data_IF_077824949738
#
_entry.id   IF_077824949738
#
_cell.length_a   1.000
_cell.length_b   1.000
_cell.length_c   1.000
_cell.angle_alpha   90.00
_cell.angle_beta   90.00
_cell.angle_gamma   90.00
#
_symmetry.space_group_name_H-M   'P 1'
#
loop_
_entity.id
_entity.type
_entity.pdbx_description
1 polymer ?
#
# COMPACT_ATOMS: atom_id res chain seq x y z
N UNK A 1 8.10 -3.48 10.88
CA UNK A 1 7.66 -4.96 11.09
C UNK A 1 6.57 -4.71 10.51
N UNK A 2 5.83 -6.03 10.04
CA UNK A 2 4.07 -5.84 9.46
C UNK A 2 3.09 -6.97 10.63
N UNK A 3 2.08 -6.48 10.27
CA UNK A 3 1.17 -7.53 10.98
C UNK A 3 -0.12 -7.84 9.97
N UNK A 4 -0.22 -9.30 10.34
CA UNK A 4 -1.33 -9.84 9.19
C UNK A 4 -1.40 -9.21 7.72
N UNK A 5 -0.60 -9.39 7.04
CA UNK A 5 0.19 -8.78 5.86
C UNK A 5 -0.87 -9.81 4.92
N UNK A 6 -1.61 -8.93 3.85
CA UNK A 6 -2.73 -9.66 2.99
C UNK A 6 -2.80 -9.87 1.81
N UNK A 7 -1.59 -8.28 0.87
CA UNK A 7 -1.20 -8.89 -0.62
C UNK A 7 0.15 -8.32 -0.52
N UNK A 8 0.88 -8.49 -1.83
CA UNK A 8 2.00 -8.19 -2.18
C UNK A 8 2.20 -7.94 -3.59
N UNK A 9 2.91 -6.46 -4.24
CA UNK A 9 3.17 -6.55 -5.41
C UNK A 9 4.30 -6.12 -5.44
N UNK A 10 5.20 -6.31 -6.44
CA UNK A 10 6.48 -5.92 -6.98
C UNK A 10 6.45 -4.63 -8.52
N UNK A 11 7.00 -3.88 -8.51
CA UNK A 11 6.90 -3.09 -9.69
C UNK A 11 7.89 -3.85 -10.35
N UNK A 12 8.59 -2.96 -11.91
CA UNK A 12 9.30 -3.26 -12.67
C UNK A 12 11.00 -2.84 -11.96
N UNK A 13 11.34 -2.08 -11.02
CA UNK A 13 12.14 -1.64 -10.45
C UNK A 13 12.33 -2.91 -9.35
N UNK A 14 11.54 -3.96 -9.48
CA UNK A 14 12.18 -4.84 -8.04
C UNK A 14 11.87 -4.07 -6.74
N UNK A 15 11.06 -2.82 -6.27
CA UNK A 15 10.46 -2.64 -5.14
C UNK A 15 9.63 -3.75 -4.58
N UNK A 16 9.68 -3.62 -3.62
CA UNK A 16 8.02 -4.55 -2.63
C UNK A 16 7.30 -3.34 -2.49
N UNK A 17 6.07 -3.87 -2.57
CA UNK A 17 5.01 -3.05 -1.74
C UNK A 17 3.81 -4.05 -1.20
N UNK A 18 3.66 -4.53 0.38
CA UNK A 18 3.00 -4.76 1.21
C UNK A 18 1.79 -4.19 1.74
N UNK A 19 0.81 -4.49 1.72
CA UNK A 19 -0.63 -4.44 2.05
C UNK A 19 -0.38 -5.05 3.48
N UNK A 20 -0.04 -4.17 4.58
CA UNK A 20 0.24 -4.83 6.38
C UNK A 20 -1.28 -4.51 6.56
N UNK A 21 -1.90 -5.17 6.66
CA UNK A 21 -3.50 -5.42 6.66
C UNK A 21 -3.60 -4.93 7.78
N UNK A 22 -3.24 -5.25 9.33
CA UNK A 22 -3.77 -4.92 10.56
C UNK A 22 -3.23 -3.15 10.82
N UNK A 23 -2.06 -3.15 10.65
CA UNK A 23 -1.63 -1.81 10.72
C UNK A 23 -2.45 -0.91 9.76
N UNK A 24 -3.08 -0.81 8.65
CA UNK A 24 -3.88 -0.06 8.02
C UNK A 24 -3.41 0.44 7.35
N UNK A 25 -2.20 0.17 6.48
CA UNK A 25 -1.15 0.81 5.50
C UNK A 25 -0.48 0.05 4.59
N UNK A 26 0.07 0.68 3.35
CA UNK A 26 1.06 -0.17 2.31
C UNK A 26 2.64 0.38 2.63
N UNK A 27 3.33 -0.56 2.98
CA UNK A 27 4.70 -0.06 2.80
C UNK A 27 4.96 -0.78 1.73
N UNK A 28 6.45 -0.24 1.51
CA UNK A 28 7.53 -0.06 0.74
C UNK A 28 8.72 -0.67 0.91
N UNK A 29 9.54 -1.09 0.38
CA UNK A 29 10.89 -1.62 0.39
C UNK A 29 11.33 -1.39 -1.11
N UNK A 30 12.68 -0.52 -1.64
CA UNK A 30 13.26 -0.71 -3.12
C UNK A 30 14.05 -1.78 -2.89
N UNK A 31 14.62 -2.05 -4.03
CA UNK A 31 14.98 -3.45 -4.12
C UNK A 31 16.39 -3.31 -3.26
N UNK A 32 16.72 -4.17 -2.21
CA UNK A 32 17.34 -4.46 -1.43
C UNK A 32 17.40 -3.59 -0.04
N UNK A 33 16.68 -3.37 0.25
CA UNK A 33 16.10 -2.28 1.53
C UNK A 33 15.63 -3.67 2.12
N UNK A 34 16.35 -2.84 3.59
CA UNK A 34 16.25 -4.36 4.59
C UNK A 34 15.21 -3.60 5.65
N UNK A 35 14.97 -2.24 5.41
CA UNK A 35 13.91 -1.56 6.37
C UNK A 35 12.73 -0.72 5.38
N UNK A 36 11.21 -1.27 5.80
CA UNK A 36 10.40 -0.34 4.72
C UNK A 36 9.36 1.15 5.38
N UNK A 37 9.44 1.81 4.56
CA UNK A 37 8.75 2.99 4.61
C UNK A 37 7.34 2.95 4.16
N UNK A 38 6.51 3.12 5.12
CA UNK A 38 4.54 3.72 4.66
C UNK A 38 4.45 4.75 3.85
N UNK A 39 4.02 4.23 2.81
CA UNK A 39 3.64 5.12 1.56
C UNK A 39 2.11 5.25 1.31
N UNK A 40 1.12 5.13 2.48
CA UNK A 40 -0.30 4.99 2.15
C UNK A 40 -0.81 4.55 3.44
N UNK A 41 -1.78 5.14 4.13
CA UNK A 41 -2.46 4.95 5.27
C UNK A 41 -1.19 4.97 6.43
N UNK A 42 -1.74 4.51 7.46
CA UNK A 42 -1.18 4.75 8.71
C UNK A 42 -1.41 5.94 9.65
N UNK A 43 -2.58 6.46 9.44
CA UNK A 43 -3.38 7.52 9.90
C UNK A 43 -4.73 7.07 11.16
N UNK A 44 -4.21 5.94 11.25
CA UNK A 44 -5.61 4.97 11.62
C UNK A 44 -6.69 4.41 10.92
N UNK A 45 -7.17 3.39 11.27
CA UNK A 45 -8.25 2.96 10.58
C UNK A 45 -9.38 4.05 10.49
N UNK A 46 -9.72 4.10 9.03
CA UNK A 46 -11.03 4.67 8.80
C UNK A 46 -11.69 4.91 7.16
N UNK A 47 -12.31 5.54 7.05
CA UNK A 47 -13.11 5.81 5.76
C UNK A 47 -12.34 7.37 4.81
N UNK A 48 -11.35 8.06 5.71
CA UNK A 48 -10.93 9.39 4.63
C UNK A 48 -9.71 9.14 3.92
N UNK A 49 -9.29 9.92 2.82
CA UNK A 49 -8.57 9.75 1.74
C UNK A 49 -7.21 9.12 2.00
N UNK A 50 -6.55 9.20 3.37
CA UNK A 50 -5.71 8.98 3.94
C UNK A 50 -5.37 8.05 5.18
N UNK A 51 -6.71 6.65 4.84
CA UNK A 51 -6.93 6.11 5.81
C UNK A 51 -7.33 4.67 4.83
N UNK A 52 -6.62 4.07 5.83
CA UNK A 52 -7.35 2.55 4.96
C UNK A 52 -7.75 1.54 6.07
N UNK A 53 -8.86 0.45 5.86
CA UNK A 53 -9.19 -0.17 6.58
C UNK A 53 -9.05 -1.93 6.29
N UNK A 54 -8.21 -2.49 7.24
CA UNK A 54 -7.59 -3.81 6.31
C UNK A 54 -7.10 -4.29 4.47
N UNK A 55 -6.59 -3.23 4.58
CA UNK A 55 -5.94 -3.54 3.19
C UNK A 55 -5.51 -4.65 2.45
N UNK A 56 -6.20 -5.33 0.92
CA UNK A 56 -5.89 -6.52 0.34
C UNK A 56 -5.08 -6.70 -0.59
N UNK A 57 -5.67 -6.48 -1.56
CA UNK A 57 -5.15 -6.30 -3.12
C UNK A 57 -4.48 -5.44 -3.60
N UNK A 58 -3.23 -5.79 -4.03
CA UNK A 58 -2.42 -3.99 -4.67
C UNK A 58 -2.81 -4.35 -6.16
N UNK A 59 -2.31 -3.29 -7.02
CA UNK A 59 -2.04 -3.24 -8.33
C UNK A 59 -1.67 -2.20 -8.69
N UNK A 60 -0.82 -2.17 -9.38
CA UNK A 60 0.15 -1.26 -10.89
C UNK A 60 -0.83 -1.07 -12.04
N UNK A 61 -1.34 0.33 -12.67
CA UNK A 61 -1.13 0.75 -13.67
C UNK A 61 0.28 0.77 -14.81
N UNK A 62 -0.06 0.69 -15.46
CA UNK A 62 0.82 1.37 -16.89
C UNK A 62 1.91 2.64 -16.73
N UNK A 63 1.18 3.33 -15.90
CA UNK A 63 1.19 4.66 -15.53
C UNK A 63 1.91 5.19 -14.04
N UNK A 64 2.29 3.75 -13.50
CA UNK A 64 3.00 3.66 -12.18
C UNK A 64 1.65 3.71 -11.23
N UNK A 65 0.78 4.46 -11.18
CA UNK A 65 -0.38 4.43 -10.04
C UNK A 65 -0.56 3.37 -9.34
N UNK A 66 -0.83 3.58 -8.01
CA UNK A 66 -0.92 2.15 -6.84
C UNK A 66 -2.64 1.81 -6.68
N UNK A 67 -3.33 1.00 -7.22
CA UNK A 67 -4.67 0.25 -7.00
C UNK A 67 -4.43 0.06 -5.50
N UNK A 68 -5.65 0.12 -4.37
CA UNK A 68 -5.21 -0.41 -3.45
C UNK A 68 -6.82 -1.18 -3.12
N UNK A 69 -6.67 -2.67 -2.89
CA UNK A 69 -8.31 -3.03 -2.19
C UNK A 69 -8.75 -2.42 -1.04
N UNK A 70 -8.96 -1.55 -0.65
CA UNK A 70 -9.19 -1.07 1.02
C UNK A 70 -10.61 -1.78 1.64
N UNK A 71 -10.34 -3.08 1.51
CA UNK A 71 -12.05 -3.81 1.30
C UNK A 71 -12.71 -3.65 3.06
N UNK A 72 -11.67 -3.26 4.23
CA UNK A 72 -13.23 -3.20 5.12
C UNK A 72 -13.57 -2.36 4.97
N UNK A 73 -12.98 -1.03 3.93
CA UNK A 73 -14.22 0.12 3.32
C UNK A 73 -15.28 -0.19 1.97
N UNK A 74 -15.42 -1.48 1.81
CA UNK A 74 -16.14 -1.91 0.64
C UNK A 74 -15.43 -0.61 -0.45
N UNK A 75 -14.08 -0.52 -0.36
CA UNK A 75 -13.74 0.60 -2.03
C UNK A 75 -12.32 -0.22 -2.48
N UNK A 76 -12.21 0.54 -3.67
CA UNK A 76 -10.62 0.88 -4.49
C UNK A 76 -10.39 2.32 -4.51
N UNK A 77 -9.24 2.50 -4.20
CA UNK A 77 -8.36 3.64 -3.89
C UNK A 77 -7.40 3.38 -4.84
N UNK A 78 -7.25 4.82 -5.69
CA UNK A 78 -5.77 4.85 -6.49
C UNK A 78 -5.03 6.01 -6.05
N UNK A 79 -3.81 5.56 -5.93
CA UNK A 79 -2.72 6.31 -5.60
C UNK A 79 -1.59 6.78 -6.69
N UNK A 80 -0.96 8.59 -6.80
CA UNK A 80 -0.48 8.11 -7.58
C UNK A 80 0.91 8.63 -7.16
N UNK A 81 1.64 7.72 -7.17
CA UNK A 81 3.15 7.60 -6.34
C UNK A 81 4.32 8.58 -7.13
N UNK A 82 3.98 9.16 -8.13
CA UNK A 82 4.94 9.66 -8.72
C UNK A 82 5.31 11.07 -8.24
N UNK A 83 3.96 11.45 -7.15
CA UNK A 83 4.23 12.90 -6.68
C UNK A 83 4.90 12.70 -5.69
N UNK A 84 5.31 11.42 -4.66
CA UNK A 84 6.08 11.33 -3.77
C UNK A 84 7.65 11.34 -3.63
N UNK A 85 8.22 11.59 -4.74
CA UNK A 85 10.00 12.12 -4.94
C UNK A 85 10.45 13.58 -4.35
#
# INVERSE_FOLDING_TARGET
QLYCPRGVVVDQLGTVYVADGWNARIMRWPKGATQGSVIVGGNGRGEQLNQLNWPTGLAFDRHGNLYVVDYGNHRVQKFNLESNK
#
